data_IF_443375279215
#
_entry.id   IF_443375279215
#
_cell.length_a   1.000
_cell.length_b   1.000
_cell.length_c   1.000
_cell.angle_alpha   90.00
_cell.angle_beta   90.00
_cell.angle_gamma   90.00
#
_symmetry.space_group_name_H-M   'P 1'
#
loop_
_entity.id
_entity.type
_entity.pdbx_description
1 polymer ?
#
# COMPACT_ATOMS: atom_id res chain seq x y z
N UNK A 1 -21.16 0.73 -3.50
CA UNK A 1 -19.48 0.10 -3.92
C UNK A 1 -19.09 -1.19 -3.19
N UNK A 2 -18.50 -2.56 -3.52
CA UNK A 2 -18.38 -3.37 -2.89
C UNK A 2 -17.02 -3.04 -1.52
N UNK A 3 -17.21 -3.82 -0.59
CA UNK A 3 -16.73 -3.79 0.70
C UNK A 3 -15.25 -4.44 0.76
N UNK A 4 -13.98 -4.12 0.87
CA UNK A 4 -12.70 -5.22 0.66
C UNK A 4 -12.95 -5.68 1.87
N UNK A 5 -12.61 -7.25 1.54
CA UNK A 5 -12.69 -7.88 2.74
C UNK A 5 -11.00 -8.43 3.11
N UNK A 6 -10.63 -8.36 2.24
CA UNK A 6 -8.60 -9.09 2.44
C UNK A 6 -8.40 -8.79 3.47
N UNK A 7 -8.46 -8.18 4.48
CA UNK A 7 -8.26 -8.06 5.94
C UNK A 7 -9.04 -8.32 6.79
N UNK A 8 -10.01 -9.29 6.87
CA UNK A 8 -11.41 -9.38 7.65
C UNK A 8 -10.99 -10.59 8.46
N UNK A 9 -9.87 -11.06 7.92
CA UNK A 9 -9.28 -12.85 8.60
C UNK A 9 -8.00 -12.23 9.09
N UNK A 10 -7.49 -11.09 8.84
CA UNK A 10 -5.94 -11.14 9.57
C UNK A 10 -5.49 -10.73 10.63
N UNK A 11 -4.27 -11.44 10.98
CA UNK A 11 -4.33 -10.78 12.84
C UNK A 11 -3.77 -9.37 12.29
N UNK A 12 -4.47 -8.80 13.18
CA UNK A 12 -4.43 -6.90 13.94
C UNK A 12 -3.27 -7.26 14.72
N UNK A 13 -2.39 -6.74 14.25
CA UNK A 13 -1.34 -6.86 15.08
C UNK A 13 -0.83 -5.90 15.45
N UNK A 14 -1.88 -4.58 15.68
CA UNK A 14 -2.37 -3.95 17.24
C UNK A 14 -3.01 -2.76 16.62
N UNK A 15 -3.76 -1.79 17.10
CA UNK A 15 -4.51 -0.72 17.87
C UNK A 15 -3.22 -0.46 18.88
N UNK A 16 -2.94 0.79 18.68
CA UNK A 16 -2.52 2.00 19.32
C UNK A 16 -1.00 2.18 19.84
N UNK A 17 -0.43 2.47 20.69
CA UNK A 17 0.98 2.89 21.06
C UNK A 17 2.22 2.37 20.83
N UNK A 18 1.84 0.62 21.24
CA UNK A 18 2.54 -0.19 21.11
C UNK A 18 3.13 -0.56 20.13
N UNK A 19 2.61 -0.36 18.68
CA UNK A 19 3.19 -0.33 17.53
C UNK A 19 3.19 1.16 16.58
N UNK A 20 2.75 1.81 17.53
CA UNK A 20 3.08 3.40 17.62
C UNK A 20 4.79 3.92 16.47
N UNK A 21 5.50 3.30 17.56
CA UNK A 21 6.87 3.18 17.51
C UNK A 21 7.60 2.55 16.43
N UNK A 22 7.48 1.51 16.27
CA UNK A 22 8.15 0.26 15.41
C UNK A 22 7.37 0.84 14.03
N UNK A 23 5.76 1.32 13.70
CA UNK A 23 5.53 1.88 12.34
C UNK A 23 6.12 3.24 12.39
N UNK A 24 6.35 4.00 13.15
CA UNK A 24 7.37 5.58 13.23
C UNK A 24 8.56 5.38 12.33
N UNK A 25 9.47 3.96 12.99
CA UNK A 25 10.61 4.17 12.55
C UNK A 25 10.72 3.53 11.35
N UNK A 26 9.66 3.07 11.33
CA UNK A 26 9.48 2.15 9.14
C UNK A 26 9.58 3.16 8.53
N UNK A 27 8.00 3.85 8.77
CA UNK A 27 7.66 4.85 8.42
C UNK A 27 8.54 5.91 7.87
N UNK A 28 9.39 6.69 8.92
CA UNK A 28 10.35 7.41 8.50
C UNK A 28 11.16 7.44 7.59
N UNK A 29 11.49 5.97 7.21
CA UNK A 29 12.16 5.20 6.12
C UNK A 29 11.93 5.88 4.73
N UNK A 30 10.40 5.98 4.94
CA UNK A 30 9.54 5.52 3.18
C UNK A 30 10.02 7.23 2.43
N UNK A 31 9.66 6.67 1.06
CA UNK A 31 9.54 7.87 0.01
C UNK A 31 8.43 8.49 0.47
N UNK A 32 7.14 7.74 0.76
CA UNK A 32 5.65 8.14 1.12
C UNK A 32 5.37 9.26 1.77
N UNK A 33 6.41 9.19 2.97
CA UNK A 33 6.86 9.70 4.43
C UNK A 33 7.63 11.35 4.57
N UNK A 34 8.58 11.02 3.95
CA UNK A 34 9.85 12.06 3.23
C UNK A 34 9.30 13.38 3.67
N UNK A 35 9.76 14.42 4.35
CA UNK A 35 9.14 15.53 4.28
C UNK A 35 7.89 15.79 5.17
N UNK A 36 7.52 14.91 6.09
CA UNK A 36 6.70 15.34 7.05
C UNK A 36 7.36 15.33 8.49
N UNK A 37 6.68 16.53 9.07
CA UNK A 37 7.18 16.78 10.45
C UNK A 37 6.94 15.59 11.26
N UNK A 38 6.93 15.99 12.82
CA UNK A 38 7.09 14.79 13.83
C UNK A 38 5.57 14.89 14.10
N UNK A 39 4.62 15.65 14.07
CA UNK A 39 3.16 16.22 14.46
C UNK A 39 2.75 15.53 13.31
N UNK A 40 3.07 15.71 11.80
CA UNK A 40 2.40 14.87 11.08
C UNK A 40 2.48 13.66 10.62
N UNK A 41 3.56 13.53 11.25
CA UNK A 41 3.82 11.75 11.17
C UNK A 41 2.93 10.92 12.44
N UNK A 42 2.69 11.65 13.49
CA UNK A 42 2.17 11.39 14.61
C UNK A 42 0.64 11.12 14.12
N UNK A 43 0.44 12.18 13.40
CA UNK A 43 -0.89 12.42 12.86
C UNK A 43 -1.60 11.32 12.18
N UNK A 44 -0.58 11.17 11.22
CA UNK A 44 -0.69 9.72 10.22
C UNK A 44 -0.68 7.99 10.95
N UNK A 45 -0.12 8.38 11.96
CA UNK A 45 0.03 6.91 12.39
C UNK A 45 -1.41 6.57 13.34
N UNK A 46 -1.83 7.31 13.72
CA UNK A 46 -3.06 7.77 14.38
C UNK A 46 -4.48 7.09 13.13
N UNK A 47 -4.09 7.15 11.98
CA UNK A 47 -5.11 7.06 10.70
C UNK A 47 -4.47 5.43 10.03
N UNK A 48 -3.54 5.09 10.43
CA UNK A 48 -2.86 3.49 10.26
C UNK A 48 -3.10 2.52 11.08
N UNK A 49 -3.71 1.52 10.31
CA UNK A 49 -3.41 -0.01 11.14
C UNK A 49 -2.28 -1.15 10.59
N UNK A 50 -1.94 -2.05 11.58
CA UNK A 50 -0.90 -2.66 10.92
C UNK A 50 -1.30 -4.34 11.07
N UNK A 51 -0.82 -5.15 10.16
CA UNK A 51 -1.44 -6.47 10.02
C UNK A 51 -0.22 -7.58 9.74
N UNK A 52 -0.55 -8.46 10.71
CA UNK A 52 0.86 -9.83 10.11
C UNK A 52 -0.55 -10.74 9.09
N UNK A 53 0.55 -10.84 7.87
CA UNK A 53 0.16 -11.64 6.98
C UNK A 53 0.87 -12.98 6.59
N UNK A 54 0.83 -14.30 7.07
CA UNK A 54 1.55 -15.29 7.05
C UNK A 54 2.30 -15.42 5.52
N UNK A 55 3.25 -16.36 5.32
CA UNK A 55 3.98 -16.26 3.93
C UNK A 55 2.51 -17.22 2.99
N UNK A 56 2.99 -17.06 1.68
CA UNK A 56 2.34 -17.74 0.76
C UNK A 56 0.74 -17.25 0.81
N UNK A 57 0.44 -16.22 1.20
CA UNK A 57 -0.78 -16.20 1.60
C UNK A 57 -1.29 -14.82 0.15
N UNK A 58 -2.65 -15.05 -0.07
CA UNK A 58 -2.95 -14.22 -0.93
C UNK A 58 -3.61 -13.03 -0.65
N UNK A 59 -3.36 -11.44 -0.21
CA UNK A 59 -3.62 -10.54 0.14
C UNK A 59 -5.23 -10.18 -0.07
N UNK A 60 -4.68 -9.99 -1.85
CA UNK A 60 -6.04 -9.81 -2.53
C UNK A 60 -5.68 -10.09 -4.02
N UNK A 61 -6.76 -10.29 -4.90
CA UNK A 61 -6.73 -10.74 -6.52
C UNK A 61 -6.82 -9.61 -7.80
N UNK A 62 -6.63 -9.52 -8.26
CA UNK A 62 -6.90 -8.76 -9.58
C UNK A 62 -8.19 -8.94 -9.46
N UNK A 63 -8.63 -7.43 -9.78
CA UNK A 63 -10.40 -7.15 -10.09
C UNK A 63 -11.04 -7.32 -8.84
N UNK A 64 -10.32 -7.32 -7.54
CA UNK A 64 -11.17 -7.34 -6.16
C UNK A 64 -11.55 -6.57 -5.83
N UNK A 65 -12.32 -5.66 -5.47
CA UNK A 65 -12.60 -4.67 -4.64
C UNK A 65 -11.33 -3.80 -3.54
N UNK A 66 -11.10 -2.65 -4.02
CA UNK A 66 -10.06 -2.30 -3.22
C UNK A 66 -10.43 -0.98 -2.54
N UNK A 67 -10.08 -1.04 -0.92
CA UNK A 67 -10.38 -0.55 0.31
C UNK A 67 -9.48 0.25 0.27
N UNK A 68 -8.22 0.30 0.28
CA UNK A 68 -7.20 0.65 0.95
C UNK A 68 -6.02 0.72 0.38
N UNK A 69 -4.74 1.57 0.95
CA UNK A 69 -3.35 1.76 0.49
C UNK A 69 -2.36 0.96 1.62
N UNK A 70 -1.30 0.18 1.33
CA UNK A 70 -0.68 -0.31 2.39
C UNK A 70 1.22 -0.05 1.78
N UNK A 71 1.68 -0.79 3.12
CA UNK A 71 2.68 -0.29 2.98
C UNK A 71 3.95 -1.56 3.40
N UNK A 72 4.22 -1.88 2.64
CA UNK A 72 5.24 -3.66 3.75
C UNK A 72 6.37 -2.72 4.67
N UNK A 73 6.26 -2.92 5.74
CA UNK A 73 7.11 -2.63 6.96
C UNK A 73 7.86 -3.99 6.86
N UNK A 74 7.84 -5.21 7.23
CA UNK A 74 8.66 -6.09 6.85
C UNK A 74 8.12 -7.22 5.85
N UNK A 75 8.86 -8.24 5.57
CA UNK A 75 8.22 -9.06 4.76
C UNK A 75 8.66 -8.96 2.87
N UNK A 76 8.02 -9.60 2.13
CA UNK A 76 8.02 -9.86 0.68
C UNK A 76 7.15 -9.82 0.04
N UNK A 77 6.65 -9.48 -1.22
CA UNK A 77 5.23 -10.07 -1.79
C UNK A 77 5.63 -9.85 -3.17
N UNK A 78 4.61 -10.84 -3.98
CA UNK A 78 5.42 -11.13 -5.23
C UNK A 78 3.90 -9.97 -5.69
N UNK A 79 3.79 -9.68 -7.05
CA UNK A 79 2.66 -9.04 -7.84
C UNK A 79 2.51 -9.65 -9.21
N UNK A 80 1.75 -10.30 -9.09
CA UNK A 80 1.01 -10.74 -10.32
C UNK A 80 -0.09 -10.09 -11.36
N UNK A 81 -0.24 -9.88 -12.83
CA UNK A 81 -0.99 -9.76 -13.69
C UNK A 81 -1.41 -10.95 -14.61
N UNK A 82 -2.75 -11.06 -14.96
CA UNK A 82 -2.86 -12.15 -15.81
C UNK A 82 -2.73 -11.57 -17.40
N UNK A 83 -2.07 -12.09 -18.06
CA UNK A 83 -2.47 -11.56 -19.71
C UNK A 83 -3.45 -11.36 -19.96
N UNK A 84 -3.22 -11.67 -21.46
CA UNK A 84 -4.81 -11.36 -22.76
C UNK A 84 -5.25 -12.94 -22.73
N UNK A 85 -4.20 -13.75 -22.06
CA UNK A 85 -4.69 -15.44 -22.60
C UNK A 85 -5.13 -16.07 -20.72
N UNK A 86 -4.94 -14.97 -19.77
CA UNK A 86 -5.56 -15.33 -18.73
C UNK A 86 -4.69 -15.90 -17.67
N UNK A 87 -3.04 -16.26 -18.13
CA UNK A 87 -1.91 -16.66 -17.58
C UNK A 87 -1.37 -15.37 -16.70
N UNK A 88 -1.01 -15.78 -15.18
CA UNK A 88 -1.03 -14.64 -14.59
C UNK A 88 0.93 -15.20 -14.55
N UNK A 89 1.31 -13.35 -14.49
CA UNK A 89 2.84 -13.24 -15.12
C UNK A 89 3.01 -12.01 -13.89
N UNK A 90 4.16 -12.52 -13.16
CA UNK A 90 4.89 -12.14 -12.21
C UNK A 90 5.33 -10.18 -12.54
N UNK A 91 5.13 -9.58 -12.28
CA UNK A 91 5.63 -8.10 -12.76
C UNK A 91 6.82 -7.97 -12.02
N UNK A 92 6.95 -8.05 -10.50
CA UNK A 92 8.25 -7.79 -9.45
C UNK A 92 8.00 -8.25 -8.18
N UNK A 93 8.90 -8.47 -7.55
CA UNK A 93 8.62 -8.75 -6.21
C UNK A 93 8.65 -7.15 -5.40
N UNK A 94 8.14 -6.79 -4.22
CA UNK A 94 8.47 -5.77 -3.34
C UNK A 94 8.65 -5.92 -1.91
N UNK A 95 9.34 -4.97 -1.37
CA UNK A 95 9.93 -5.29 -0.04
C UNK A 95 9.83 -3.91 0.50
N UNK A 96 10.56 -4.03 1.98
CA UNK A 96 10.08 -3.10 3.32
C UNK A 96 10.37 -1.64 2.32
N UNK A 97 8.92 -0.97 2.38
CA UNK A 97 9.04 1.35 2.48
C UNK A 97 8.19 0.82 0.81
N UNK A 98 7.91 -0.32 0.36
CA UNK A 98 7.08 0.10 -0.99
C UNK A 98 5.29 0.51 -0.68
N UNK A 99 5.06 0.49 -1.27
CA UNK A 99 3.59 1.29 -0.70
C UNK A 99 3.01 0.02 -2.03
N UNK A 100 1.88 0.37 -1.77
CA UNK A 100 0.97 -1.03 -3.02
C UNK A 100 -0.77 -0.39 -2.29
N UNK A 101 -1.19 -0.42 -3.61
CA UNK A 101 -2.72 -0.27 -3.56
C UNK A 101 -3.56 0.99 -3.34
N UNK A 102 -2.67 2.02 -3.72
CA UNK A 102 -2.68 3.48 -3.65
C UNK A 102 -3.30 3.79 -5.27
N UNK A 103 -3.61 2.97 -5.89
CA UNK A 103 -4.33 3.27 -7.55
C UNK A 103 -5.52 3.50 -6.95
N UNK A 104 -5.94 2.78 -6.29
CA UNK A 104 -7.41 2.33 -5.90
C UNK A 104 -7.71 3.62 -4.73
N UNK A 105 -7.10 3.66 -4.22
CA UNK A 105 -7.46 5.15 -3.44
C UNK A 105 -7.41 6.33 -4.60
N UNK A 106 -7.22 6.73 -5.62
CA UNK A 106 -7.35 7.81 -5.64
C UNK A 106 -8.40 7.14 -7.44
N UNK A 107 -8.07 6.55 -8.04
CA UNK A 107 -9.33 6.40 -9.37
C UNK A 107 -10.46 5.44 -8.47
N UNK A 108 -10.70 5.43 -7.92
CA UNK A 108 -11.65 4.05 -7.27
C UNK A 108 -11.93 2.71 -7.98
N UNK A 109 -11.19 2.36 -9.02
CA UNK A 109 -10.88 1.15 -9.35
C UNK A 109 -10.46 -0.15 -8.62
N UNK A 110 -10.99 -1.06 -9.29
CA UNK A 110 -10.75 -2.28 -8.77
C UNK A 110 -9.49 -2.53 -8.37
N UNK A 111 -8.71 -4.10 -7.82
CA UNK A 111 -6.75 -4.17 -7.70
C UNK A 111 -6.54 -4.10 -8.80
N UNK A 112 -5.79 -3.63 -9.67
CA UNK A 112 -4.92 -3.61 -10.93
C UNK A 112 -4.10 -5.12 -10.82
N UNK A 113 -3.68 -6.08 -10.06
CA UNK A 113 -2.70 -7.01 -10.12
C UNK A 113 -3.05 -7.52 -8.81
N UNK A 114 -2.96 -9.01 -8.54
CA UNK A 114 -2.90 -9.53 -7.42
C UNK A 114 -1.93 -9.68 -6.70
N UNK A 115 -1.49 -9.36 -5.27
CA UNK A 115 -0.57 -9.56 -4.10
C UNK A 115 -0.53 -11.12 -3.49
N UNK A 116 0.60 -11.33 -3.40
CA UNK A 116 0.60 -13.02 -2.74
C UNK A 116 2.11 -12.54 -1.88
N UNK A 117 2.09 -12.42 -0.44
CA UNK A 117 3.26 -12.77 0.95
C UNK A 117 4.55 -14.22 0.10
N UNK A 118 5.49 -13.82 0.08
CA UNK A 118 6.81 -14.78 -0.24
C UNK A 118 7.04 -15.52 1.04
N UNK A 119 6.71 -14.28 2.70
CA UNK A 119 7.34 -14.79 3.64
C UNK A 119 6.26 -14.11 4.46
N UNK A 120 6.36 -14.37 5.69
CA UNK A 120 5.75 -13.88 7.04
C UNK A 120 5.92 -11.84 6.97
N UNK A 121 4.69 -11.30 6.53
CA UNK A 121 4.79 -9.99 5.91
C UNK A 121 4.33 -8.95 7.20
N UNK A 122 4.64 -7.83 7.73
CA UNK A 122 4.03 -7.01 8.37
C UNK A 122 3.24 -5.93 7.76
N UNK A 123 2.64 -5.30 7.39
CA UNK A 123 1.87 -4.32 6.57
C UNK A 123 1.74 -2.94 7.56
N UNK A 124 1.44 -1.62 7.32
CA UNK A 124 0.56 -0.77 7.49
C UNK A 124 -0.54 -0.43 6.75
N UNK A 125 -1.44 -0.24 6.95
CA UNK A 125 -2.74 0.11 5.77
C UNK A 125 -3.66 1.03 6.50
N UNK A 126 -3.52 1.88 5.21
CA UNK A 126 -4.64 3.35 5.56
C UNK A 126 -5.54 2.76 4.39
N UNK A 127 -6.93 2.93 5.09
CA UNK A 127 -7.93 2.44 4.50
C UNK A 127 -8.56 3.60 3.80
N UNK A 128 -9.13 3.90 2.65
CA UNK A 128 -10.36 4.85 2.15
C UNK A 128 -10.45 5.72 3.20
N UNK A 129 -11.35 5.61 3.96
CA UNK A 129 -12.55 6.12 4.84
C UNK A 129 -11.06 6.67 6.04
N UNK A 130 -10.28 5.98 6.42
CA UNK A 130 -9.18 6.85 6.83
C UNK A 130 -8.45 8.10 6.38
N UNK A 131 -8.05 7.58 4.86
CA UNK A 131 -7.42 8.95 3.64
C UNK A 131 -8.33 10.14 4.07
N UNK A 132 -9.50 9.39 3.92
CA UNK A 132 -10.55 10.88 3.52
C UNK A 132 -10.72 12.01 4.48
N UNK A 133 -10.80 11.18 5.41
CA UNK A 133 -10.88 11.73 7.38
C UNK A 133 -9.45 12.68 7.04
N UNK A 134 -8.39 11.84 7.33
CA UNK A 134 -7.14 12.35 7.30
C UNK A 134 -7.06 13.99 6.63
N UNK A 135 -7.65 13.72 5.34
CA UNK A 135 -7.70 14.65 4.47
C UNK A 135 -8.79 15.52 4.30
N UNK A 136 -9.59 15.69 5.71
CA UNK A 136 -10.64 16.33 6.00
C UNK A 136 -10.47 17.00 7.46
N UNK A 137 -9.55 16.06 7.92
CA UNK A 137 -8.83 16.68 10.06
C UNK A 137 -7.92 17.74 8.89
N UNK A 138 -7.13 16.84 8.24
CA UNK A 138 -5.81 17.98 7.94
C UNK A 138 -5.30 18.17 6.82
N UNK A 139 -5.97 18.92 6.27
CA UNK A 139 -5.83 18.67 4.41
C UNK A 139 -4.36 19.55 4.30
N UNK A 140 -3.69 19.73 4.98
CA UNK A 140 -1.98 20.20 4.79
C UNK A 140 -1.75 18.81 4.60
N UNK A 141 -1.43 17.89 5.36
CA UNK A 141 -1.11 16.71 5.39
C UNK A 141 -1.81 15.55 4.28
N UNK A 142 -3.24 15.90 4.13
CA UNK A 142 -3.45 15.15 3.27
C UNK A 142 -3.16 15.46 1.47
N UNK A 143 -3.11 16.94 1.49
CA UNK A 143 -1.88 17.15 0.29
C UNK A 143 -0.49 16.68 0.59
N UNK A 144 -0.11 16.68 1.28
CA UNK A 144 1.53 16.09 1.25
C UNK A 144 1.39 14.42 0.75
N UNK A 145 0.19 14.30 1.38
CA UNK A 145 0.11 12.08 1.06
C UNK A 145 -0.25 12.34 -0.33
N UNK A 146 -1.19 13.23 -0.87
CA UNK A 146 -1.33 12.88 -2.37
C UNK A 146 -0.39 13.23 -3.62
N UNK A 147 0.21 14.38 -2.94
CA UNK A 147 1.49 14.48 -4.14
C UNK A 147 2.78 13.44 -3.85
N UNK A 148 2.91 13.05 -2.80
CA UNK A 148 4.04 11.75 -2.46
C UNK A 148 3.41 10.74 -3.41
N UNK A 149 1.75 9.89 -3.10
CA UNK A 149 1.09 9.20 -4.04
C UNK A 149 1.18 9.12 -5.51
N UNK A 150 0.98 10.38 -5.98
CA UNK A 150 1.37 10.95 -7.32
C UNK A 150 2.91 10.92 -7.64
N UNK A 151 3.74 11.16 -7.06
CA UNK A 151 4.99 11.02 -7.54
C UNK A 151 5.50 9.36 -7.34
N UNK A 152 4.84 8.58 -6.40
CA UNK A 152 5.01 7.13 -6.29
C UNK A 152 4.58 6.35 -8.08
N UNK A 153 3.41 6.86 -8.45
CA UNK A 153 2.60 6.42 -9.58
C UNK A 153 3.18 7.17 -10.80
N UNK A 154 3.75 8.33 -11.26
CA UNK A 154 4.64 8.42 -11.83
C UNK A 154 6.38 8.34 -11.65
N UNK A 155 6.99 7.81 -11.28
CA UNK A 155 7.92 7.37 -11.11
C UNK A 155 7.53 5.35 -11.92
N UNK A 156 6.68 4.81 -11.41
CA UNK A 156 5.93 3.29 -11.96
C UNK A 156 6.34 3.30 -13.19
N UNK A 157 5.02 4.51 -13.91
CA UNK A 157 4.91 4.81 -14.91
C UNK A 157 5.72 4.69 -15.77
N UNK A 158 7.12 5.66 -15.56
CA UNK A 158 8.19 6.04 -16.29
C UNK A 158 8.88 4.40 -16.34
N UNK A 159 8.94 3.86 -14.87
CA UNK A 159 10.09 2.18 -14.93
C UNK A 159 9.20 1.59 -15.87
N UNK A 160 7.99 1.13 -16.21
CA UNK A 160 6.80 0.55 -16.67
C UNK A 160 7.03 0.78 -18.17
N UNK A 161 7.02 2.08 -18.97
CA UNK A 161 6.95 2.12 -20.13
C UNK A 161 8.51 2.79 -20.54
N UNK A 162 9.56 2.21 -19.48
CA UNK A 162 11.24 2.07 -20.05
C UNK A 162 11.16 0.53 -20.21
N UNK A 163 10.54 -0.18 -19.61
CA UNK A 163 10.32 -1.71 -19.97
C UNK A 163 9.83 -1.94 -21.13
N UNK A 164 9.01 -1.48 -21.82
CA UNK A 164 8.48 -1.78 -23.26
C UNK A 164 8.96 -1.23 -24.38
N UNK A 165 10.54 -0.39 -23.97
CA UNK A 165 11.43 -0.54 -25.19
C UNK A 165 12.64 -1.19 -25.41
N UNK A 166 12.59 -2.04 -24.47
CA UNK A 166 13.75 -3.13 -24.53
C UNK A 166 13.71 -4.39 -24.62
N UNK A 167 12.04 -4.45 -25.07
CA UNK A 167 11.47 -5.78 -25.99
C UNK A 167 11.01 -5.85 -27.07
N UNK A 168 11.77 -4.86 -27.92
CA UNK A 168 11.90 -4.82 -29.33
C UNK A 168 13.07 -4.76 -30.10
#
# INVERSE_FOLDING_TARGET
>A
MPYDRSLDHRELAGLGTAYKDVIRDHLIAIPLTEELDGDEMTTLIGFVRAYRIPGDEVLFNEGDAAGYLGIVISGRMRVTKRNLAGEARELYVMGPGKVFGEMAILDQEPRSATLTTLEPTLIAVLSRDNFYRLCSERAGLGVKLLLKISRVLSQRLRRMSGQFVDKI
#
